data_IF_041983958593
#
_entry.id   IF_041983958593
#
_cell.length_a   1.000
_cell.length_b   1.000
_cell.length_c   1.000
_cell.angle_alpha   90.00
_cell.angle_beta   90.00
_cell.angle_gamma   90.00
#
_symmetry.space_group_name_H-M   'P 1'
#
loop_
_entity.id
_entity.type
_entity.pdbx_description
1 polymer ?
#
# COMPACT_ATOMS: atom_id res chain seq x y z
N UNK A 1 -1.94 31.73 9.92
CA UNK A 1 -2.99 32.78 10.42
C UNK A 1 -2.28 34.03 11.42
N UNK A 2 -1.49 33.78 12.50
CA UNK A 2 -0.99 34.71 13.14
C UNK A 2 0.22 35.72 13.10
N UNK A 3 0.61 35.32 11.96
CA UNK A 3 1.67 35.96 11.49
C UNK A 3 1.33 37.38 10.59
N UNK A 4 0.15 37.00 9.98
CA UNK A 4 0.03 38.32 9.01
C UNK A 4 -0.46 39.84 9.91
N UNK A 5 -1.49 39.10 10.48
CA UNK A 5 -1.59 40.77 11.28
C UNK A 5 -1.23 41.97 12.24
N UNK A 6 0.39 41.33 12.18
CA UNK A 6 1.10 42.30 12.89
C UNK A 6 2.02 43.45 12.12
N UNK A 7 1.21 43.37 11.04
CA UNK A 7 1.82 44.36 10.19
C UNK A 7 0.81 45.47 9.67
N UNK A 8 -0.55 45.60 10.26
CA UNK A 8 -1.48 46.28 9.63
C UNK A 8 -1.84 47.85 10.58
N UNK A 9 -0.58 48.42 11.45
CA UNK A 9 -0.52 48.87 12.49
C UNK A 9 0.57 50.25 11.88
N UNK A 10 0.59 51.05 10.85
CA UNK A 10 0.49 52.31 10.68
C UNK A 10 0.80 52.41 9.69
N UNK A 11 0.09 54.25 9.36
CA UNK A 11 -0.64 54.54 8.25
C UNK A 11 0.55 55.69 7.71
N UNK A 12 0.63 55.74 6.42
CA UNK A 12 1.55 57.01 5.80
C UNK A 12 2.27 56.97 4.67
N UNK A 13 1.76 57.12 3.03
CA UNK A 13 2.51 57.02 1.87
C UNK A 13 3.92 57.13 1.73
N UNK A 14 4.01 55.27 2.02
CA UNK A 14 5.32 55.28 1.44
C UNK A 14 5.27 53.55 0.76
N UNK A 15 5.12 52.96 -0.37
CA UNK A 15 4.79 51.92 -0.51
C UNK A 15 6.12 50.89 -0.10
N UNK A 16 5.96 50.25 0.97
CA UNK A 16 6.73 49.63 1.93
C UNK A 16 7.91 48.73 1.30
N UNK A 17 8.84 48.77 1.97
CA UNK A 17 10.14 48.03 0.70
C UNK A 17 9.44 46.35 0.67
N UNK A 18 9.77 45.93 -0.55
CA UNK A 18 9.73 44.48 -1.11
C UNK A 18 10.82 43.46 -0.90
N UNK A 19 11.55 43.74 -0.33
CA UNK A 19 12.77 43.29 0.77
C UNK A 19 11.89 41.64 1.54
N UNK A 20 11.36 41.93 2.38
CA UNK A 20 10.54 41.22 3.29
C UNK A 20 10.01 39.68 2.49
N UNK A 21 9.18 40.45 1.37
CA UNK A 21 8.47 39.12 0.64
C UNK A 21 9.71 38.25 -0.36
N UNK A 22 10.82 38.74 -0.90
CA UNK A 22 11.90 38.49 -1.65
C UNK A 22 12.53 37.28 -0.62
N UNK A 23 12.57 37.64 0.52
CA UNK A 23 13.20 36.94 1.67
C UNK A 23 12.44 35.57 2.02
N UNK A 24 11.32 35.55 2.04
CA UNK A 24 10.03 34.87 2.74
C UNK A 24 10.04 33.73 1.22
N UNK A 25 10.08 34.27 0.02
CA UNK A 25 10.24 33.56 -1.09
C UNK A 25 11.13 32.80 -1.23
N UNK A 26 12.38 33.70 -1.21
CA UNK A 26 13.89 32.64 -1.05
C UNK A 26 13.87 31.80 0.10
N UNK A 27 13.47 31.79 1.31
CA UNK A 27 12.90 31.11 1.98
C UNK A 27 12.20 29.58 1.89
N UNK A 28 11.48 29.85 1.21
CA UNK A 28 10.22 28.91 0.51
C UNK A 28 10.35 28.17 -0.10
N UNK A 29 11.58 28.25 -1.28
CA UNK A 29 11.89 28.01 -2.69
C UNK A 29 13.04 27.01 -2.07
N UNK A 30 14.23 26.85 -0.98
CA UNK A 30 15.17 27.00 0.09
C UNK A 30 14.07 25.33 0.70
N UNK A 31 13.39 25.42 0.92
CA UNK A 31 12.29 24.89 1.90
C UNK A 31 11.83 23.46 0.82
N UNK A 32 11.30 23.84 0.11
CA UNK A 32 11.06 22.95 -0.96
C UNK A 32 11.86 22.09 -1.87
N UNK A 33 13.08 22.47 -2.00
CA UNK A 33 14.21 21.77 -2.38
C UNK A 33 14.79 20.40 -1.37
N UNK A 34 14.58 21.27 -0.16
CA UNK A 34 14.97 20.19 1.15
C UNK A 34 14.29 19.46 1.28
N UNK A 35 12.17 19.37 1.19
CA UNK A 35 11.50 18.57 0.98
C UNK A 35 12.16 17.84 -0.05
N UNK A 36 11.94 17.99 -1.20
CA UNK A 36 12.42 17.30 -2.46
C UNK A 36 13.36 16.18 -2.37
N UNK A 37 14.87 16.75 -1.72
CA UNK A 37 16.10 15.70 -1.51
C UNK A 37 15.95 14.86 -0.25
N UNK A 38 14.71 14.93 0.73
CA UNK A 38 14.24 13.93 1.25
C UNK A 38 13.08 12.85 0.82
N UNK A 39 12.93 12.89 -0.20
CA UNK A 39 11.19 12.45 -0.68
C UNK A 39 12.25 10.26 -1.00
N UNK A 40 11.32 9.67 -0.81
CA UNK A 40 11.35 8.39 -1.03
C UNK A 40 10.74 8.07 -1.94
N UNK A 41 9.61 8.62 -2.27
CA UNK A 41 8.67 8.23 -3.80
C UNK A 41 7.99 9.56 -4.62
N UNK A 42 7.85 9.15 -5.46
CA UNK A 42 7.15 9.78 -6.33
C UNK A 42 8.07 11.53 -6.72
N UNK A 43 9.55 10.88 -6.66
CA UNK A 43 10.87 11.52 -6.76
C UNK A 43 10.67 12.35 -8.27
N UNK A 44 9.91 11.73 -9.07
CA UNK A 44 9.86 12.23 -10.99
C UNK A 44 9.08 13.62 -10.39
N UNK A 45 7.94 13.49 -9.88
CA UNK A 45 6.91 14.78 -9.82
C UNK A 45 7.24 15.74 -8.28
N UNK A 46 7.70 14.94 -7.75
CA UNK A 46 8.50 16.72 -6.61
C UNK A 46 9.82 16.89 -7.30
N UNK A 47 10.48 16.59 -8.42
CA UNK A 47 11.61 16.62 -8.43
C UNK A 47 11.55 17.85 -9.54
N UNK A 48 10.08 17.34 -10.61
CA UNK A 48 9.70 18.58 -11.12
C UNK A 48 9.44 19.87 -10.53
N UNK A 49 8.30 19.86 -9.65
CA UNK A 49 8.00 20.97 -9.06
C UNK A 49 9.27 21.62 -8.60
N UNK A 50 10.54 21.06 -7.64
CA UNK A 50 11.53 21.34 -7.25
C UNK A 50 12.03 22.39 -8.40
N UNK A 51 12.53 21.40 -9.27
CA UNK A 51 13.04 22.00 -10.61
C UNK A 51 12.42 23.78 -11.36
N UNK A 52 10.97 23.76 -10.90
CA UNK A 52 10.32 24.55 -11.46
C UNK A 52 10.62 25.85 -10.23
N UNK A 53 10.27 25.44 -9.08
CA UNK A 53 10.76 26.82 -7.91
C UNK A 53 12.44 26.59 -8.36
N UNK A 54 13.05 26.08 -8.75
CA UNK A 54 14.62 26.82 -8.83
C UNK A 54 14.85 27.81 -9.70
N UNK A 55 14.18 27.87 -10.68
CA UNK A 55 14.40 28.88 -11.94
C UNK A 55 14.18 30.16 -11.42
N UNK A 56 13.54 30.62 -10.10
CA UNK A 56 13.02 32.11 -9.73
C UNK A 56 14.25 32.35 -8.89
N UNK A 57 15.25 31.50 -8.81
CA UNK A 57 16.31 32.20 -7.69
C UNK A 57 17.24 33.11 -8.27
N UNK A 58 17.51 33.33 -9.59
CA UNK A 58 17.89 34.48 -10.63
C UNK A 58 16.83 35.17 -10.27
N UNK A 59 15.96 35.66 -11.08
CA UNK A 59 14.87 36.58 -11.16
C UNK A 59 14.74 37.32 -9.46
N UNK A 60 14.32 36.43 -8.16
CA UNK A 60 14.63 37.21 -7.03
C UNK A 60 15.82 37.64 -6.51
N UNK A 61 17.34 37.03 -7.02
CA UNK A 61 18.27 37.94 -6.71
C UNK A 61 18.66 39.08 -7.71
N UNK A 62 17.90 39.16 -8.70
CA UNK A 62 18.18 40.39 -9.55
C UNK A 62 16.99 41.55 -8.73
N UNK A 63 16.00 41.25 -8.02
CA UNK A 63 15.36 42.22 -7.21
C UNK A 63 16.13 42.81 -6.02
N UNK A 64 16.75 41.92 -5.40
CA UNK A 64 17.60 42.67 -4.11
C UNK A 64 18.52 43.34 -4.51
N UNK A 65 18.99 43.79 -5.79
CA UNK A 65 20.51 44.79 -6.43
C UNK A 65 19.59 45.37 -7.24
N UNK A 66 18.09 45.36 -7.38
CA UNK A 66 17.23 46.63 -7.93
C UNK A 66 17.34 47.88 -6.52
N UNK A 67 17.86 49.06 -7.06
CA UNK A 67 17.42 50.23 -6.38
C UNK A 67 15.79 50.39 -6.00
N UNK A 68 15.02 49.97 -4.46
CA UNK A 68 13.59 50.43 -4.19
C UNK A 68 12.50 50.83 -5.21
N UNK A 69 12.99 52.13 -5.71
CA UNK A 69 12.84 53.49 -5.88
C UNK A 69 12.19 53.57 -7.25
N UNK A 70 12.37 52.42 -8.28
CA UNK A 70 11.38 52.09 -9.13
C UNK A 70 10.10 51.17 -9.01
N UNK A 71 9.04 52.23 -8.86
CA UNK A 71 7.85 51.82 -8.19
C UNK A 71 7.19 50.83 -8.69
N UNK A 72 6.86 49.79 -7.79
CA UNK A 72 6.18 48.81 -7.28
C UNK A 72 4.71 49.16 -6.74
N UNK A 73 3.85 49.26 -8.33
CA UNK A 73 2.65 49.44 -7.69
C UNK A 73 1.91 48.21 -6.76
N UNK A 74 0.18 48.62 -6.50
CA UNK A 74 -0.27 47.51 -5.38
C UNK A 74 -0.27 46.38 -6.25
N UNK A 75 -0.35 46.36 -7.82
CA UNK A 75 -0.87 45.47 -8.83
C UNK A 75 0.62 44.77 -8.38
N UNK A 76 2.31 44.65 -8.19
CA UNK A 76 3.02 43.89 -7.95
C UNK A 76 2.97 43.13 -6.93
N UNK A 77 2.95 43.92 -5.34
CA UNK A 77 2.62 43.45 -4.35
C UNK A 77 1.34 42.74 -4.26
N UNK A 78 0.23 42.42 -5.54
CA UNK A 78 -0.69 41.44 -5.11
C UNK A 78 -0.22 40.00 -5.76
N UNK A 79 0.69 40.44 -7.47
CA UNK A 79 1.62 39.53 -7.81
C UNK A 79 2.49 38.88 -6.91
N UNK A 80 3.06 39.01 -5.72
CA UNK A 80 4.24 38.71 -4.90
C UNK A 80 3.33 37.81 -4.24
N UNK A 81 2.42 38.25 -3.71
CA UNK A 81 1.77 37.64 -2.16
C UNK A 81 1.12 35.88 -3.39
N UNK A 82 0.41 36.47 -4.32
CA UNK A 82 -0.10 35.51 -4.85
C UNK A 82 1.12 33.94 -5.24
N UNK A 83 2.09 34.86 -5.71
CA UNK A 83 3.74 33.80 -5.80
C UNK A 83 4.07 33.35 -4.51
N UNK A 84 3.88 33.65 -3.31
CA UNK A 84 4.46 33.51 -2.16
C UNK A 84 3.18 31.90 -1.59
N UNK A 85 1.85 32.66 -1.85
CA UNK A 85 1.04 31.68 -1.74
C UNK A 85 0.93 30.00 -2.46
N UNK A 86 1.83 30.48 -3.87
CA UNK A 86 1.90 29.32 -4.86
C UNK A 86 2.81 28.67 -4.06
N UNK A 87 3.94 29.10 -3.77
CA UNK A 87 5.19 28.28 -3.22
C UNK A 87 4.96 27.55 -1.86
N UNK A 88 4.02 28.19 -1.38
CA UNK A 88 3.17 27.50 0.15
C UNK A 88 2.67 26.25 -0.17
N UNK A 89 1.99 26.44 -1.22
CA UNK A 89 0.82 25.05 -2.14
C UNK A 89 1.48 24.07 -2.41
N UNK A 90 2.73 24.41 -2.97
CA UNK A 90 3.70 23.63 -3.75
C UNK A 90 4.65 22.91 -2.77
N UNK A 91 4.93 23.50 -1.56
CA UNK A 91 5.92 22.69 -0.67
C UNK A 91 4.81 22.14 0.39
N UNK A 92 3.68 22.37 0.53
CA UNK A 92 2.69 21.63 0.67
C UNK A 92 2.23 19.94 0.38
N UNK A 93 2.37 20.38 -0.81
CA UNK A 93 1.78 19.39 -2.23
C UNK A 93 2.86 18.55 -2.28
N UNK A 94 4.08 18.68 -2.33
CA UNK A 94 5.74 17.68 -2.53
C UNK A 94 6.12 16.96 -0.85
N UNK A 95 5.36 17.73 -0.09
CA UNK A 95 5.52 17.01 1.32
C UNK A 95 4.58 16.08 1.58
N UNK A 96 3.12 16.41 0.89
CA UNK A 96 2.00 15.25 0.42
C UNK A 96 2.67 14.14 0.29
N UNK A 97 2.69 14.48 -1.33
CA UNK A 97 2.81 13.44 -2.62
C UNK A 97 4.12 12.80 -1.87
N UNK A 98 5.13 13.24 -1.72
CA UNK A 98 7.01 12.39 -1.52
C UNK A 98 6.46 11.05 -0.55
N UNK A 99 4.86 11.24 0.33
CA UNK A 99 4.84 10.27 1.62
C UNK A 99 4.32 9.49 1.02
N UNK A 100 3.34 9.35 -0.79
CA UNK A 100 2.33 8.71 -0.42
C UNK A 100 3.16 7.10 -1.94
N UNK A 101 3.05 6.03 -1.20
CA UNK A 101 3.17 4.97 -1.68
C UNK A 101 2.61 3.33 -1.62
N UNK A 102 2.98 2.48 -1.94
CA UNK A 102 1.92 1.42 -2.06
C UNK A 102 0.48 1.47 -2.38
N UNK A 103 -0.76 0.73 -1.96
CA UNK A 103 -1.89 1.18 -2.50
C UNK A 103 -2.31 2.66 -2.39
N UNK A 104 -2.51 3.40 -1.70
CA UNK A 104 -2.43 4.86 -1.77
C UNK A 104 -2.46 5.55 -2.96
N UNK A 105 -0.71 5.09 -3.53
CA UNK A 105 -0.33 5.72 -4.82
C UNK A 105 -1.85 6.06 -6.20
N UNK A 106 -2.69 4.13 -6.12
CA UNK A 106 -3.62 4.67 -6.88
C UNK A 106 -4.53 5.09 -6.46
N UNK A 107 -5.13 4.91 -5.40
CA UNK A 107 -6.57 5.61 -5.02
C UNK A 107 -6.78 6.96 -5.10
N UNK A 108 -5.52 7.70 -5.12
CA UNK A 108 -4.93 9.10 -5.55
C UNK A 108 -4.58 9.49 -6.72
N UNK A 109 -4.68 8.91 -7.39
CA UNK A 109 -3.62 8.93 -8.92
C UNK A 109 -4.07 10.09 -9.61
N UNK A 110 -5.67 10.23 -10.08
CA UNK A 110 -6.36 11.53 -10.87
C UNK A 110 -6.03 12.67 -9.76
N UNK A 111 -6.19 12.58 -8.46
CA UNK A 111 -6.08 13.70 -7.13
C UNK A 111 -4.50 14.55 -7.34
N UNK A 112 -3.86 12.97 -7.80
CA UNK A 112 -2.44 13.59 -7.09
C UNK A 112 -1.82 14.47 -9.13
N UNK A 113 -2.48 14.00 -9.72
CA UNK A 113 -2.10 14.42 -11.24
C UNK A 113 -3.12 16.25 -11.17
N UNK A 114 -4.13 15.92 -11.28
CA UNK A 114 -5.38 17.17 -11.06
C UNK A 114 -4.54 18.44 -10.22
N UNK A 115 -4.14 17.83 -8.80
CA UNK A 115 -3.01 19.08 -8.40
C UNK A 115 -1.78 19.26 -8.82
N UNK A 116 -1.22 18.81 -9.04
CA UNK A 116 0.01 18.98 -9.87
C UNK A 116 0.16 19.72 -10.93
N UNK A 117 -1.29 19.75 -12.28
CA UNK A 117 -1.40 20.01 -13.25
C UNK A 117 -1.90 22.28 -12.27
N UNK A 118 -2.89 22.05 -11.67
CA UNK A 118 -2.99 22.87 -11.47
C UNK A 118 -2.05 23.77 -10.99
N UNK A 119 -1.46 22.98 -9.91
CA UNK A 119 -0.07 24.14 -9.09
C UNK A 119 1.08 24.55 -10.41
N UNK A 120 1.20 23.61 -11.26
CA UNK A 120 2.00 23.84 -11.97
C UNK A 120 1.51 25.03 -13.08
N UNK A 121 0.29 25.11 -13.39
CA UNK A 121 -0.71 26.20 -13.84
C UNK A 121 -0.53 27.43 -13.20
N UNK A 122 -0.28 27.77 -11.52
CA UNK A 122 -0.80 28.40 -10.77
C UNK A 122 0.41 29.24 -10.89
N UNK A 123 1.86 28.61 -10.91
CA UNK A 123 2.99 28.87 -10.57
C UNK A 123 3.56 29.85 -12.05
N UNK A 124 2.49 29.17 -13.01
CA UNK A 124 3.00 30.09 -14.96
C UNK A 124 2.59 31.08 -14.55
N UNK A 125 1.43 31.26 -14.33
CA UNK A 125 0.64 32.30 -14.19
C UNK A 125 1.38 33.35 -13.09
N UNK A 126 1.63 32.99 -11.75
CA UNK A 126 2.18 33.84 -11.16
C UNK A 126 3.97 34.36 -11.44
N UNK A 127 4.95 33.67 -12.09
CA UNK A 127 6.07 33.62 -12.94
C UNK A 127 5.79 35.10 -13.98
N UNK A 128 4.62 34.73 -14.84
CA UNK A 128 4.11 35.97 -15.72
C UNK A 128 3.38 37.32 -15.44
N UNK A 129 2.87 36.91 -13.92
CA UNK A 129 1.95 38.51 -13.58
C UNK A 129 3.52 39.02 -13.09
N UNK A 130 4.55 38.61 -12.57
CA UNK A 130 5.79 39.32 -11.76
C UNK A 130 6.63 39.38 -12.65
N UNK A 131 6.53 39.35 -14.21
CA UNK A 131 7.62 39.49 -15.11
C UNK A 131 8.56 39.06 -15.02
N UNK A 132 8.71 38.13 -14.38
CA UNK A 132 9.93 37.07 -14.39
C UNK A 132 10.32 36.59 -16.07
N UNK A 133 9.95 37.05 -16.73
CA UNK A 133 10.16 36.40 -17.97
C UNK A 133 11.08 35.51 -18.48
N UNK A 134 10.86 34.12 -18.70
CA UNK A 134 11.88 33.19 -19.50
C UNK A 134 11.14 32.32 -20.27
N UNK A 135 10.26 32.73 -21.19
CA UNK A 135 9.55 32.02 -22.10
C UNK A 135 9.82 30.76 -22.95
N UNK A 136 10.84 30.82 -23.31
CA UNK A 136 11.16 29.62 -24.15
C UNK A 136 11.69 28.30 -23.34
N UNK A 137 12.03 28.25 -22.11
CA UNK A 137 12.76 27.39 -20.52
C UNK A 137 11.03 26.81 -20.26
N UNK A 138 9.50 27.68 -20.19
CA UNK A 138 8.54 27.15 -19.83
C UNK A 138 8.02 26.00 -20.65
N UNK A 139 8.08 26.33 -22.13
CA UNK A 139 7.57 25.03 -22.80
C UNK A 139 7.66 23.70 -23.17
N UNK A 140 9.48 23.55 -23.10
CA UNK A 140 10.06 22.45 -22.88
C UNK A 140 10.11 21.79 -21.29
N UNK A 141 9.76 22.89 -20.62
CA UNK A 141 9.44 22.11 -19.04
C UNK A 141 8.41 21.46 -18.74
N UNK A 142 7.17 22.13 -19.41
CA UNK A 142 5.83 21.54 -19.64
C UNK A 142 5.66 19.83 -20.21
N UNK A 143 6.85 19.57 -21.28
CA UNK A 143 6.87 18.84 -21.78
C UNK A 143 7.54 17.79 -20.37
N UNK A 144 9.10 18.02 -20.10
CA UNK A 144 9.28 17.19 -18.86
C UNK A 144 8.39 17.15 -17.93
N UNK A 145 7.57 17.96 -17.69
CA UNK A 145 6.60 18.08 -16.43
C UNK A 145 5.76 16.74 -16.72
N UNK A 146 5.15 16.80 -17.90
CA UNK A 146 4.25 15.95 -18.18
C UNK A 146 5.15 14.31 -18.33
N UNK A 147 6.03 14.52 -19.24
CA UNK A 147 6.40 13.18 -18.98
C UNK A 147 7.19 12.82 -17.32
N UNK A 148 7.56 13.63 -16.81
CA UNK A 148 7.56 13.07 -15.31
C UNK A 148 6.15 12.77 -14.21
N UNK A 149 5.30 13.70 -14.47
CA UNK A 149 3.91 12.76 -13.96
C UNK A 149 3.64 10.91 -14.30
N UNK A 150 3.84 11.68 -16.40
CA UNK A 150 3.02 10.17 -16.48
C UNK A 150 4.13 8.75 -16.45
N UNK A 151 5.06 8.93 -16.15
CA UNK A 151 6.26 7.90 -15.52
C UNK A 151 6.20 8.06 -14.31
N UNK A 152 5.76 8.37 -13.29
CA UNK A 152 5.67 8.57 -11.92
C UNK A 152 4.19 7.50 -12.07
N UNK A 153 3.29 7.52 -12.85
CA UNK A 153 1.85 7.37 -12.82
C UNK A 153 1.87 5.75 -13.92
N UNK A 154 2.37 5.70 -14.85
CA UNK A 154 2.54 4.30 -15.25
C UNK A 154 3.47 3.23 -14.49
N UNK A 155 4.66 3.64 -13.67
CA UNK A 155 4.69 2.83 -12.93
C UNK A 155 3.56 2.06 -12.15
N UNK A 156 2.85 2.65 -11.82
CA UNK A 156 1.21 2.27 -11.10
C UNK A 156 0.52 1.27 -12.03
N UNK A 157 0.43 1.30 -13.11
CA UNK A 157 -0.08 0.74 -14.38
C UNK A 157 0.35 -0.80 -14.45
N UNK A 158 1.96 -0.50 -14.15
CA UNK A 158 2.52 -2.06 -14.31
C UNK A 158 2.77 -3.21 -12.70
N UNK A 159 2.19 -2.07 -11.72
CA UNK A 159 1.73 -2.77 -10.74
C UNK A 159 0.36 -3.66 -10.73
N UNK A 160 -0.52 -2.72 -10.92
CA UNK A 160 -1.68 -3.13 -11.06
C UNK A 160 -1.70 -4.17 -11.98
N UNK A 161 -1.23 -4.16 -13.18
CA UNK A 161 -1.37 -4.99 -14.41
C UNK A 161 -0.62 -6.51 -13.50
N UNK A 162 0.34 -6.57 -12.71
CA UNK A 162 0.84 -7.69 -12.04
C UNK A 162 -0.45 -8.35 -10.84
N UNK A 163 -1.24 -7.26 -10.64
CA UNK A 163 -2.10 -7.99 -9.74
C UNK A 163 -3.33 -8.38 -10.46
N UNK A 164 -3.68 -7.76 -11.55
CA UNK A 164 -4.66 -8.33 -12.13
C UNK A 164 -4.32 -9.37 -12.62
N UNK A 165 -3.33 -9.56 -13.50
CA UNK A 165 -2.55 -10.86 -13.75
C UNK A 165 -3.04 -12.39 -12.53
N UNK A 166 -2.57 -11.67 -11.08
CA UNK A 166 -2.99 -12.45 -10.26
C UNK A 166 -4.55 -12.76 -9.70
N UNK A 167 -5.71 -11.87 -10.52
CA UNK A 167 -6.80 -12.11 -9.50
C UNK A 167 -7.04 -12.74 -10.86
N UNK A 168 -7.01 -12.90 -12.34
CA UNK A 168 -7.47 -13.72 -13.04
C UNK A 168 -7.16 -15.32 -12.82
N UNK A 169 -5.80 -15.24 -12.17
CA UNK A 169 -5.58 -16.97 -11.83
C UNK A 169 -6.19 -16.86 -10.48
N UNK A 170 -6.60 -15.97 -9.44
CA UNK A 170 -7.81 -16.49 -8.29
C UNK A 170 -9.00 -16.87 -9.50
N UNK A 171 -9.35 -16.23 -10.28
CA UNK A 171 -10.86 -16.23 -10.87
C UNK A 171 -10.64 -17.22 -11.31
N UNK A 172 -10.18 -18.14 -12.03
CA UNK A 172 -10.26 -19.21 -12.62
C UNK A 172 -9.37 -19.83 -11.91
N UNK A 173 -9.37 -20.58 -10.78
CA UNK A 173 -9.16 -21.13 -9.62
C UNK A 173 -10.54 -21.52 -8.78
N UNK A 174 -11.22 -20.49 -8.56
CA UNK A 174 -12.44 -19.63 -8.03
C UNK A 174 -13.66 -20.75 -9.01
N UNK A 175 -13.52 -20.72 -9.90
CA UNK A 175 -13.98 -21.09 -11.13
C UNK A 175 -14.05 -22.41 -11.37
N UNK A 176 -12.66 -22.61 -11.53
CA UNK A 176 -12.75 -24.37 -11.31
C UNK A 176 -12.95 -24.93 -10.14
N UNK A 177 -12.82 -24.32 -9.32
CA UNK A 177 -13.93 -24.77 -7.34
C UNK A 177 -15.33 -24.82 -7.77
N UNK A 178 -15.78 -23.68 -8.52
CA UNK A 178 -17.24 -23.98 -8.80
C UNK A 178 -18.24 -24.92 -9.47
N UNK A 179 -16.99 -25.06 -10.68
CA UNK A 179 -17.64 -26.11 -11.55
C UNK A 179 -17.67 -27.71 -10.84
N UNK A 180 -16.43 -27.79 -10.19
CA UNK A 180 -16.30 -29.14 -9.48
C UNK A 180 -17.50 -28.92 -7.79
N UNK A 181 -18.16 -27.99 -7.33
CA UNK A 181 -19.02 -27.98 -6.11
C UNK A 181 -20.20 -28.33 -6.93
N UNK A 182 -20.62 -28.12 -8.13
CA UNK A 182 -21.67 -28.45 -8.78
C UNK A 182 -21.80 -30.21 -9.51
N UNK A 183 -20.81 -30.72 -9.40
CA UNK A 183 -20.98 -32.36 -9.55
C UNK A 183 -21.54 -32.75 -8.37
N UNK A 184 -22.08 -33.79 -8.73
CA UNK A 184 -23.44 -34.19 -7.40
C UNK A 184 -22.79 -35.61 -7.44
N UNK A 185 -21.56 -35.92 -7.28
CA UNK A 185 -21.61 -37.16 -7.67
C UNK A 185 -20.22 -37.71 -6.47
N UNK A 186 -20.74 -37.12 -5.00
CA UNK A 186 -19.47 -37.04 -4.22
C UNK A 186 -20.51 -37.91 -3.18
N UNK A 187 -20.05 -38.86 -2.43
CA UNK A 187 -20.91 -39.68 -1.34
C UNK A 187 -19.51 -39.11 0.06
N UNK A 188 -19.96 -37.95 0.98
CA UNK A 188 -19.14 -37.71 1.77
C UNK A 188 -18.16 -37.48 1.76
N UNK A 189 -17.15 -37.45 2.92
CA UNK A 189 -15.92 -37.45 3.53
C UNK A 189 -15.25 -38.89 3.52
N UNK A 190 -14.15 -38.86 2.68
CA UNK A 190 -13.80 -40.30 3.00
C UNK A 190 -13.51 -41.06 4.09
N UNK A 191 -14.06 -42.29 4.72
CA UNK A 191 -13.85 -43.00 5.82
C UNK A 191 -12.67 -43.61 5.88
N UNK A 192 -11.94 -43.05 7.43
CA UNK A 192 -10.36 -43.54 7.05
C UNK A 192 -10.77 -44.93 8.19
N UNK A 193 -10.25 -46.06 8.23
CA UNK A 193 -10.61 -47.38 9.46
C UNK A 193 -9.49 -46.58 10.41
N UNK A 194 -10.08 -46.62 11.42
CA UNK A 194 -8.96 -46.60 12.58
C UNK A 194 -7.50 -46.87 13.17
N UNK A 195 -8.08 -48.16 12.33
CA UNK A 195 -6.35 -49.39 12.41
C UNK A 195 -5.13 -48.69 11.61
N UNK A 196 -5.91 -48.02 10.50
CA UNK A 196 -4.60 -47.44 9.35
C UNK A 196 -4.16 -46.32 10.57
N UNK A 197 -4.52 -45.97 11.63
CA UNK A 197 -4.06 -44.67 11.77
C UNK A 197 -3.22 -44.83 13.02
N UNK A 198 -1.66 -45.52 12.89
CA UNK A 198 -0.92 -45.72 13.68
C UNK A 198 -0.08 -44.54 14.72
N UNK A 199 0.22 -45.34 15.67
CA UNK A 199 1.19 -44.00 16.71
C UNK A 199 2.44 -43.75 15.81
N UNK A 200 3.07 -42.86 15.63
CA UNK A 200 4.74 -42.45 15.20
C UNK A 200 5.65 -43.41 16.10
N UNK A 201 6.42 -43.96 15.21
CA UNK A 201 7.46 -44.95 15.63
C UNK A 201 8.32 -44.54 17.38
N UNK A 202 8.71 -43.16 17.07
CA UNK A 202 9.23 -42.40 18.43
C UNK A 202 8.13 -41.65 18.86
N UNK A 203 7.80 -41.59 20.09
CA UNK A 203 6.95 -40.30 20.58
C UNK A 203 7.98 -39.11 21.19
N UNK A 204 7.24 -38.47 20.52
CA UNK A 204 7.67 -36.67 21.19
C UNK A 204 6.77 -36.34 21.84
N UNK A 205 7.35 -35.04 22.49
CA UNK A 205 5.94 -33.99 23.11
C UNK A 205 5.05 -33.65 22.23
N UNK A 206 5.86 -32.60 21.04
CA UNK A 206 5.42 -32.25 19.89
C UNK A 206 4.19 -32.94 19.46
N UNK A 207 4.26 -34.16 19.44
CA UNK A 207 3.20 -35.23 18.55
C UNK A 207 1.39 -34.46 19.10
N UNK A 208 1.41 -33.86 20.03
CA UNK A 208 -0.16 -33.45 20.73
C UNK A 208 0.47 -31.75 20.72
N UNK A 209 -0.96 -31.75 20.30
CA UNK A 209 -1.17 -30.04 20.31
C UNK A 209 -2.27 -29.44 20.64
N UNK A 210 -2.57 -28.52 21.12
CA UNK A 210 -3.94 -27.86 21.65
C UNK A 210 -4.34 -28.52 23.32
N UNK A 211 -5.39 -28.11 23.78
CA UNK A 211 -6.09 -28.78 24.77
C UNK A 211 -7.25 -29.38 24.70
N UNK A 212 -7.88 -30.12 25.54
CA UNK A 212 -9.12 -31.26 25.41
C UNK A 212 -10.40 -30.31 25.44
N UNK A 213 -11.18 -30.14 24.56
CA UNK A 213 -11.70 -31.52 23.87
C UNK A 213 -11.08 -31.17 22.33
N UNK A 214 -10.54 -30.41 22.16
CA UNK A 214 -10.18 -29.41 20.75
C UNK A 214 -8.57 -30.12 20.82
N UNK A 215 -7.77 -31.36 20.47
CA UNK A 215 -6.47 -31.12 20.37
C UNK A 215 -6.34 -32.04 18.73
N UNK A 216 -5.00 -31.79 18.76
CA UNK A 216 -4.27 -32.40 17.64
C UNK A 216 -3.88 -33.55 18.03
N UNK A 217 -3.63 -34.81 17.42
CA UNK A 217 -2.80 -35.86 17.64
C UNK A 217 -2.07 -36.51 16.37
N UNK A 218 -0.50 -36.46 16.22
CA UNK A 218 0.16 -36.90 15.22
C UNK A 218 -0.09 -38.48 15.12
N UNK A 219 -0.39 -38.82 14.07
CA UNK A 219 -0.25 -40.32 13.22
C UNK A 219 -0.22 -40.86 11.92
N UNK A 220 0.10 -42.22 11.93
CA UNK A 220 0.96 -42.43 10.43
C UNK A 220 -0.33 -42.91 9.84
N UNK A 221 -0.62 -42.58 8.37
CA UNK A 221 -1.40 -43.47 7.68
C UNK A 221 -0.60 -43.48 6.47
N UNK A 222 -0.34 -45.33 5.88
CA UNK A 222 0.06 -45.32 5.03
C UNK A 222 1.82 -44.87 4.46
N UNK A 223 2.06 -44.59 5.56
CA UNK A 223 4.17 -44.02 5.73
C UNK A 223 4.03 -42.56 6.00
N UNK A 224 2.71 -41.99 5.78
CA UNK A 224 2.51 -40.43 5.55
C UNK A 224 2.47 -39.78 7.28
N UNK A 225 3.12 -38.73 7.58
CA UNK A 225 2.86 -38.14 9.01
C UNK A 225 1.15 -37.33 8.81
N UNK A 226 0.37 -37.84 10.04
CA UNK A 226 -1.11 -36.86 9.35
C UNK A 226 -1.27 -36.35 11.21
N UNK A 227 -2.10 -35.26 11.16
CA UNK A 227 -2.99 -34.55 12.05
C UNK A 227 -4.24 -34.76 12.40
N UNK A 228 -4.61 -35.53 12.83
CA UNK A 228 -6.01 -36.20 13.52
C UNK A 228 -6.65 -35.02 14.63
N UNK A 229 -7.01 -34.03 13.93
CA UNK A 229 -8.00 -33.28 15.03
C UNK A 229 -8.86 -33.92 15.55
N UNK A 230 -9.29 -33.81 16.60
CA UNK A 230 -10.70 -34.24 17.35
C UNK A 230 -11.78 -33.14 17.62
N UNK A 231 -12.44 -34.01 17.21
CA UNK A 231 -14.16 -32.54 17.59
C UNK A 231 -14.85 -33.50 18.52
N UNK A 232 -15.27 -32.34 19.54
CA UNK A 232 -16.65 -32.99 20.09
C UNK A 232 -17.83 -33.16 19.40
N UNK A 233 -17.71 -33.00 17.85
CA UNK A 233 -19.26 -33.46 17.40
C UNK A 233 -19.56 -35.05 17.21
N UNK A 234 -20.73 -35.44 17.41
CA UNK A 234 -21.30 -36.42 17.78
C UNK A 234 -21.36 -37.18 16.21
N UNK A 235 -21.75 -38.97 16.20
CA UNK A 235 -22.00 -39.64 14.94
C UNK A 235 -23.02 -39.50 14.04
N UNK A 236 -23.96 -38.65 14.82
CA UNK A 236 -25.56 -38.45 14.43
C UNK A 236 -25.18 -36.93 14.12
N UNK A 237 -24.70 -36.17 14.11
CA UNK A 237 -23.78 -34.70 13.70
C UNK A 237 -22.60 -35.14 12.64
N UNK A 238 -22.03 -35.94 12.81
CA UNK A 238 -21.25 -35.97 11.75
C UNK A 238 -22.55 -36.80 10.36
N UNK A 239 -23.20 -37.96 11.07
CA UNK A 239 -23.55 -37.98 9.22
C UNK A 239 -25.05 -37.29 9.49
N UNK A 240 -25.62 -36.62 9.91
CA UNK A 240 -27.55 -36.12 9.50
C UNK A 240 -27.04 -34.82 9.31
N UNK A 241 -25.98 -34.04 9.80
CA UNK A 241 -26.11 -32.33 9.74
C UNK A 241 -25.70 -32.29 8.52
N UNK A 242 -26.13 -31.48 7.42
CA UNK A 242 -26.23 -30.81 5.96
C UNK A 242 -25.29 -29.69 6.11
N UNK A 243 -24.93 -28.99 7.24
CA UNK A 243 -23.60 -27.86 7.15
C UNK A 243 -22.55 -28.72 7.47
N UNK A 244 -22.33 -30.15 8.76
CA UNK A 244 -20.80 -30.58 8.37
C UNK A 244 -20.65 -31.53 7.24
N UNK A 245 -21.44 -31.95 6.71
CA UNK A 245 -21.00 -32.43 5.26
C UNK A 245 -20.69 -31.42 4.55
N UNK A 246 -21.55 -30.26 4.07
CA UNK A 246 -21.16 -29.67 3.26
C UNK A 246 -19.77 -29.15 4.03
N UNK A 247 -19.37 -28.44 4.83
CA UNK A 247 -17.90 -28.62 5.44
C UNK A 247 -16.94 -29.34 4.67
N UNK A 248 -17.23 -30.31 5.17
CA UNK A 248 -16.12 -32.19 4.75
C UNK A 248 -16.61 -32.53 3.27
N UNK A 249 -17.65 -31.87 2.79
CA UNK A 249 -17.05 -31.65 0.78
C UNK A 249 -16.40 -30.52 0.48
N UNK A 250 -16.07 -29.70 1.34
CA UNK A 250 -15.32 -28.49 0.63
C UNK A 250 -14.41 -28.66 0.91
N UNK A 251 -13.83 -29.67 1.92
CA UNK A 251 -12.09 -29.61 2.62
C UNK A 251 -11.86 -30.84 1.73
N UNK A 252 -12.53 -31.93 0.56
CA UNK A 252 -12.08 -33.40 0.32
C UNK A 252 -11.74 -32.46 -1.45
N UNK A 253 -12.77 -31.11 -1.30
CA UNK A 253 -12.72 -30.74 -3.01
C UNK A 253 -11.15 -29.97 -2.86
N UNK A 254 -10.84 -29.40 -1.44
CA UNK A 254 -9.72 -28.18 -1.18
C UNK A 254 -8.56 -29.08 -1.51
N UNK A 255 -8.27 -30.48 -1.12
CA UNK A 255 -7.06 -31.41 -1.15
C UNK A 255 -6.63 -31.34 -2.05
N UNK A 256 -6.74 -30.71 -2.93
CA UNK A 256 -6.10 -30.44 -4.34
C UNK A 256 -4.96 -29.68 -4.68
N UNK A 257 -5.46 -28.51 -3.93
CA UNK A 257 -4.95 -27.57 -3.80
C UNK A 257 -3.51 -27.83 -2.96
N UNK A 258 -2.06 -27.21 -3.78
CA UNK A 258 -1.23 -27.24 -3.00
C UNK A 258 -1.00 -26.43 -2.06
N UNK A 259 -1.54 -25.48 -1.81
CA UNK A 259 -1.66 -24.13 -0.79
C UNK A 259 -2.39 -24.49 0.10
N UNK A 260 -3.39 -25.41 0.47
CA UNK A 260 -4.72 -25.25 1.50
C UNK A 260 -3.51 -26.48 2.03
N UNK A 261 -4.00 -26.52 3.10
CA UNK A 261 -3.92 -27.39 4.19
C UNK A 261 -4.88 -29.13 3.51
N UNK A 262 -4.02 -30.14 2.61
CA UNK A 262 -4.46 -31.40 2.53
C UNK A 262 -5.44 -32.00 3.72
N UNK A 263 -6.82 -32.10 3.49
CA UNK A 263 -7.33 -32.71 4.34
C UNK A 263 -7.99 -34.46 3.48
N UNK A 264 -7.56 -35.52 4.26
CA UNK A 264 -7.62 -37.00 3.61
C UNK A 264 -9.28 -37.54 3.78
N UNK A 265 -9.97 -37.28 5.25
CA UNK A 265 -11.13 -38.27 5.52
C UNK A 265 -11.50 -37.58 6.97
N UNK A 266 -12.59 -38.09 7.41
CA UNK A 266 -12.70 -38.58 8.93
C UNK A 266 -12.61 -40.30 9.44
N UNK A 267 -12.00 -39.85 10.82
CA UNK A 267 -12.06 -41.31 11.49
C UNK A 267 -12.32 -41.07 12.94
N UNK A 268 -12.17 -42.70 13.34
CA UNK A 268 -12.56 -42.24 14.82
C UNK A 268 -11.65 -42.83 15.99
N UNK A 269 -10.70 -41.95 16.78
CA UNK A 269 -9.66 -41.76 18.03
C UNK A 269 -10.22 -42.42 19.16
N UNK A 270 -10.01 -43.42 19.72
CA UNK A 270 -10.72 -43.66 21.16
C UNK A 270 -12.12 -42.83 21.58
N UNK A 271 -13.02 -43.85 20.49
CA UNK A 271 -14.33 -43.80 19.87
C UNK A 271 -14.39 -42.14 20.07
N UNK A 272 -13.90 -41.09 19.76
CA UNK A 272 -14.11 -39.73 19.30
C UNK A 272 -13.39 -39.78 17.67
N UNK A 273 -14.44 -38.80 17.40
CA UNK A 273 -14.87 -38.46 15.94
C UNK A 273 -13.61 -37.25 15.33
N UNK A 274 -12.63 -37.86 14.82
CA UNK A 274 -11.55 -37.11 14.44
C UNK A 274 -11.33 -36.52 12.92
N UNK A 275 -11.06 -35.66 12.51
CA UNK A 275 -10.98 -34.96 10.97
C UNK A 275 -9.47 -35.33 10.91
N UNK A 276 -8.56 -35.71 10.01
CA UNK A 276 -7.55 -36.70 9.07
C UNK A 276 -6.40 -35.13 7.88
N UNK A 277 -5.90 -34.65 8.63
CA UNK A 277 -5.10 -33.49 7.29
C UNK A 277 -3.86 -33.82 7.61
N UNK A 278 -3.10 -33.43 6.73
CA UNK A 278 -1.75 -33.24 6.92
C UNK A 278 -0.86 -32.80 8.10
N UNK A 279 -0.15 -33.30 8.07
CA UNK A 279 0.98 -33.03 9.43
C UNK A 279 2.15 -31.72 9.69
N UNK A 280 1.46 -30.32 9.62
CA UNK A 280 2.50 -28.95 9.70
C UNK A 280 3.03 -29.34 10.46
N UNK A 281 4.46 -29.72 9.95
CA UNK A 281 5.83 -29.79 10.78
C UNK A 281 5.89 -28.66 11.66
N UNK A 282 5.43 -27.31 11.18
CA UNK A 282 5.84 -26.02 11.99
C UNK A 282 5.02 -25.72 13.14
N UNK A 283 3.35 -26.29 13.19
CA UNK A 283 2.40 -25.62 13.91
C UNK A 283 1.34 -24.68 13.10
N UNK A 284 0.55 -24.53 13.64
CA UNK A 284 0.24 -22.69 13.26
C UNK A 284 0.36 -21.93 13.02
N UNK A 285 0.36 -21.09 11.58
CA UNK A 285 1.10 -19.60 11.60
C UNK A 285 1.80 -18.99 12.94
N UNK A 286 0.18 -19.07 13.90
CA UNK A 286 0.08 -18.03 15.01
C UNK A 286 1.66 -19.00 16.35
N UNK A 287 1.48 -20.09 16.47
CA UNK A 287 2.74 -20.73 17.03
C UNK A 287 3.78 -20.55 17.06
N UNK A 288 4.17 -20.60 15.38
CA UNK A 288 5.11 -20.34 14.56
C UNK A 288 5.85 -18.59 14.84
N UNK A 289 4.83 -17.68 15.07
CA UNK A 289 5.74 -16.28 15.34
C UNK A 289 6.09 -16.27 16.94
N UNK A 290 5.02 -17.03 17.72
CA UNK A 290 5.23 -17.26 18.94
C UNK A 290 6.68 -17.50 20.13
N UNK A 291 6.93 -18.34 18.84
CA UNK A 291 8.29 -19.01 18.87
C UNK A 291 9.66 -18.66 18.48
N UNK A 292 9.46 -18.15 17.42
CA UNK A 292 10.52 -17.33 16.89
C UNK A 292 10.36 -15.67 16.26
N UNK A 293 11.69 -15.29 16.21
CA UNK A 293 11.81 -14.08 15.99
C UNK A 293 12.17 -14.59 14.32
N UNK A 294 11.12 -14.26 13.38
CA UNK A 294 11.15 -14.38 11.97
C UNK A 294 11.46 -13.02 11.62
N UNK A 295 12.93 -13.13 10.46
CA UNK A 295 13.16 -12.06 9.62
C UNK A 295 12.44 -11.56 8.60
N UNK A 296 12.23 -10.05 8.43
CA UNK A 296 11.14 -9.87 7.86
C UNK A 296 11.08 -10.61 6.03
N UNK A 297 12.13 -10.56 5.48
CA UNK A 297 12.47 -11.43 4.21
C UNK A 297 12.21 -12.63 3.74
N UNK A 298 11.95 -13.72 5.41
CA UNK A 298 11.35 -14.63 5.14
C UNK A 298 9.60 -14.54 5.57
N UNK A 299 9.20 -13.77 5.85
CA UNK A 299 7.46 -13.89 6.14
C UNK A 299 7.00 -13.31 5.01
N UNK A 300 7.60 -12.57 3.68
CA UNK A 300 7.34 -12.67 2.60
C UNK A 300 7.02 -13.90 1.52
N UNK A 301 7.60 -15.25 2.56
CA UNK A 301 7.93 -16.27 0.97
C UNK A 301 6.92 -17.53 2.29
N UNK A 302 6.02 -17.22 3.62
CA UNK A 302 4.84 -17.80 4.27
C UNK A 302 3.59 -17.40 3.35
N UNK A 303 3.68 -16.19 3.01
CA UNK A 303 2.41 -15.71 2.11
C UNK A 303 2.33 -16.64 1.28
#
# INVERSE_FOLDING_TARGET
MNTINQAFGAVGNAVGSYMPLVEIASGLIKAIVEVYRAAEYNKKICRALAERVGITVAPLELLKIRHENELRDEVFYSAFYKFIYVLENIKEYINEVSKIHGFRKYAKAIVVREKFEKLTEDYDTAMKDLNFTLVIANEERRKNDEIALSEDLAEFEKYLSAIDSKADNIYEEVKYIRKHLDDKTFHGANKIDSKSLLLPARGKPDNRRGKFPNFVEKRTLNGQEVACKLTSTTDEEMESNTRVQGHLEILMKLSTCNHILRFYGVSKIDETNAMVFEWAQRGTLKELYELKDIQWHYKVQIS
#
